data_IF_621081914490
#
_entry.id   IF_621081914490
#
_cell.length_a   1.000
_cell.length_b   1.000
_cell.length_c   1.000
_cell.angle_alpha   90.00
_cell.angle_beta   90.00
_cell.angle_gamma   90.00
#
_symmetry.space_group_name_H-M   'P 1'
#
loop_
_entity.id
_entity.type
_entity.pdbx_description
1 polymer ?
#
# COMPACT_ATOMS: atom_id res chain seq x y z
N UNK A 1 -5.65 -14.87 3.67
CA UNK A 1 -5.84 -13.79 4.80
C UNK A 1 -4.50 -13.25 5.65
N UNK A 2 -4.24 -12.06 5.57
CA UNK A 2 -3.47 -12.13 6.62
C UNK A 2 -3.48 -10.84 7.70
N UNK A 3 -2.74 -11.10 8.65
CA UNK A 3 -3.52 -10.13 10.01
C UNK A 3 -1.87 -9.66 10.50
N UNK A 4 -1.83 -8.52 10.64
CA UNK A 4 -0.90 -7.51 10.84
C UNK A 4 -1.34 -6.85 12.04
N UNK A 5 -0.59 -6.87 13.63
CA UNK A 5 -0.60 -6.27 14.32
C UNK A 5 0.29 -5.08 14.82
N UNK A 6 -0.17 -4.03 14.92
CA UNK A 6 0.47 -2.45 14.85
C UNK A 6 0.07 -1.95 16.32
N UNK A 7 1.27 -1.61 17.04
CA UNK A 7 0.77 -0.16 18.13
C UNK A 7 1.37 1.02 17.33
N UNK A 8 1.86 1.41 16.01
CA UNK A 8 1.70 3.02 15.66
C UNK A 8 0.51 3.05 14.49
N UNK A 9 0.41 4.33 15.45
CA UNK A 9 -1.23 5.20 15.08
C UNK A 9 -1.13 6.13 13.80
N UNK A 10 0.02 5.75 12.89
CA UNK A 10 0.35 6.03 11.88
C UNK A 10 -0.05 5.42 10.64
N UNK A 11 0.22 3.80 10.82
CA UNK A 11 -0.13 2.74 9.89
C UNK A 11 -1.59 2.66 10.15
N UNK A 12 -1.78 2.65 11.18
CA UNK A 12 -3.20 2.52 11.44
C UNK A 12 -3.78 3.63 10.57
N UNK A 13 -4.04 4.63 10.51
CA UNK A 13 -4.53 6.01 9.72
C UNK A 13 -4.09 5.29 8.32
N UNK A 14 -2.79 4.89 7.75
CA UNK A 14 -2.29 4.67 6.18
C UNK A 14 -3.59 3.30 5.67
N UNK A 15 -3.45 2.69 6.92
CA UNK A 15 -4.31 1.49 6.69
C UNK A 15 -5.92 1.75 6.38
N UNK A 16 -6.52 2.56 7.74
CA UNK A 16 -7.72 3.04 7.46
C UNK A 16 -7.94 3.94 6.13
N UNK A 17 -7.12 4.87 5.83
CA UNK A 17 -6.73 5.57 4.20
C UNK A 17 -7.34 4.81 3.42
N UNK A 18 -6.56 3.56 3.42
CA UNK A 18 -6.38 2.24 2.12
C UNK A 18 -7.91 1.72 2.16
N UNK A 19 -8.66 1.20 3.15
CA UNK A 19 -9.57 0.70 3.47
C UNK A 19 -10.83 1.61 2.78
N UNK A 20 -10.91 2.69 2.94
CA UNK A 20 -12.08 3.75 2.53
C UNK A 20 -11.38 3.88 1.13
N UNK A 21 -10.15 3.80 0.89
CA UNK A 21 -10.42 4.23 -0.85
C UNK A 21 -9.99 3.34 -1.72
N UNK A 22 -10.69 1.94 -1.35
CA UNK A 22 -10.37 0.76 -1.88
C UNK A 22 -8.68 0.45 -2.40
N UNK A 23 -7.71 0.90 -1.76
CA UNK A 23 -6.38 0.73 -2.44
C UNK A 23 -5.75 -0.58 -1.70
N UNK A 24 -4.64 -0.69 -2.39
CA UNK A 24 -3.79 -1.75 -1.65
C UNK A 24 -2.85 -0.92 -1.23
N UNK A 25 -2.54 -1.50 0.28
CA UNK A 25 -1.54 -1.57 1.10
C UNK A 25 -0.87 -2.28 1.30
N UNK A 26 0.99 -1.99 1.55
CA UNK A 26 1.78 -3.05 1.53
C UNK A 26 2.25 -2.48 3.00
N UNK A 27 2.66 -3.86 3.85
CA UNK A 27 3.10 -4.17 5.07
C UNK A 27 4.45 -5.15 4.92
N UNK A 28 4.92 -4.46 6.03
CA UNK A 28 6.33 -5.09 6.23
C UNK A 28 6.28 -5.80 7.77
N UNK A 29 5.93 -6.98 7.83
CA UNK A 29 5.98 -7.89 8.94
C UNK A 29 6.88 -8.63 9.17
N UNK A 30 8.09 -7.86 9.69
CA UNK A 30 9.44 -8.84 10.16
C UNK A 30 9.86 -9.20 8.34
N UNK A 31 10.52 -10.31 7.67
CA UNK A 31 10.91 -10.69 6.91
C UNK A 31 9.71 -10.58 5.45
N UNK A 32 8.40 -10.74 5.84
CA UNK A 32 7.55 -10.99 5.19
C UNK A 32 7.01 -9.49 4.55
N UNK A 33 6.94 -9.25 3.33
CA UNK A 33 5.90 -8.70 2.63
C UNK A 33 5.15 -8.55 1.76
N UNK A 34 3.63 -7.89 2.82
CA UNK A 34 2.48 -8.62 2.54
C UNK A 34 1.76 -7.71 1.68
N UNK A 35 1.00 -7.53 0.06
CA UNK A 35 0.66 -6.51 -0.81
C UNK A 35 -1.42 -7.14 -0.75
N UNK A 36 -2.11 -6.13 -0.45
CA UNK A 36 -3.17 -6.79 -0.68
C UNK A 36 -4.27 -5.35 0.19
N UNK A 37 -5.19 -6.00 0.04
CA UNK A 37 -6.69 -5.10 0.14
C UNK A 37 -6.48 -5.31 1.45
N UNK A 38 -7.03 -3.60 2.39
CA UNK A 38 -7.42 -3.79 3.87
C UNK A 38 -8.93 -4.30 3.58
N UNK A 39 -8.80 -5.30 4.66
CA UNK A 39 -10.34 -5.40 4.98
C UNK A 39 -10.76 -5.05 5.85
N UNK A 40 -10.66 -5.16 7.18
CA UNK A 40 -10.26 -4.42 8.44
C UNK A 40 -9.47 -3.88 9.01
N UNK A 41 -9.64 -3.09 9.93
CA UNK A 41 -8.91 -2.27 10.84
C UNK A 41 -9.44 -2.02 12.32
N UNK A 42 -9.28 -3.55 13.10
CA UNK A 42 -9.62 -3.80 14.90
C UNK A 42 -9.09 -2.62 15.73
N UNK A 43 -9.55 -2.09 16.24
CA UNK A 43 -8.68 -1.30 17.83
C UNK A 43 -9.30 -2.91 19.13
N UNK A 44 -8.01 -2.59 19.82
CA UNK A 44 -7.61 -3.31 20.67
C UNK A 44 -7.53 -2.59 22.05
N UNK A 45 -9.54 -2.33 22.49
CA UNK A 45 -9.25 -1.20 23.77
C UNK A 45 -8.89 -1.86 25.35
N UNK A 46 -8.67 -3.02 25.07
CA UNK A 46 -8.33 -4.05 26.08
C UNK A 46 -6.41 -4.26 26.32
N UNK A 47 -5.95 -3.52 25.57
CA UNK A 47 -4.31 -3.31 25.84
C UNK A 47 -3.82 -2.26 26.08
N UNK A 48 -2.91 -1.72 27.45
CA UNK A 48 -2.01 -0.69 27.23
C UNK A 48 -0.62 -1.01 27.19
N UNK A 49 -0.27 -0.61 25.86
CA UNK A 49 -0.73 0.31 24.80
C UNK A 49 -1.58 -0.05 24.19
N UNK A 50 -2.21 0.83 23.48
CA UNK A 50 -3.22 0.55 22.12
C UNK A 50 -2.58 -0.41 21.09
N UNK A 51 -3.11 -1.32 21.00
CA UNK A 51 -2.75 -2.22 19.54
C UNK A 51 -3.83 -2.37 18.55
N UNK A 52 -3.60 -2.51 17.57
CA UNK A 52 -4.24 -2.53 16.30
C UNK A 52 -4.51 -3.65 15.22
N UNK A 53 -5.44 -4.71 15.46
CA UNK A 53 -5.39 -5.70 14.58
C UNK A 53 -5.96 -5.31 13.12
N UNK A 54 -4.58 -4.97 12.04
CA UNK A 54 -5.43 -4.99 10.67
C UNK A 54 -5.26 -6.46 9.59
N UNK A 55 -6.51 -6.69 9.12
CA UNK A 55 -6.54 -7.76 8.51
C UNK A 55 -6.58 -7.41 6.64
N UNK A 56 -5.60 -7.98 6.46
CA UNK A 56 -5.00 -7.81 4.70
C UNK A 56 -5.45 -8.79 3.95
N UNK A 57 -6.38 -8.78 3.17
CA UNK A 57 -6.31 -9.64 1.72
C UNK A 57 -5.36 -9.79 1.06
N UNK A 58 -4.17 -10.74 1.20
CA UNK A 58 -3.58 -10.80 -0.16
C UNK A 58 -3.91 -11.19 -1.29
N UNK A 59 -3.69 -9.76 -2.13
CA UNK A 59 -3.75 -10.04 -3.85
C UNK A 59 -2.57 -10.70 -4.25
N UNK A 60 -3.12 -12.08 -4.77
CA UNK A 60 -1.17 -12.17 -5.47
C UNK A 60 -0.66 -11.76 -6.04
N UNK A 61 0.82 -11.44 -6.15
CA UNK A 61 1.54 -10.82 -6.74
C UNK A 61 1.08 -10.82 -8.72
N UNK A 62 0.14 -10.97 -8.71
CA UNK A 62 0.62 -11.02 -10.34
C UNK A 62 0.97 -9.84 -10.68
N UNK A 63 2.35 -10.20 -11.49
CA UNK A 63 2.61 -9.06 -12.21
C UNK A 63 3.01 -7.84 -12.12
N UNK A 64 4.07 -7.35 -12.12
CA UNK A 64 5.08 -6.25 -12.16
C UNK A 64 3.93 -4.64 -12.85
N UNK A 65 3.02 -4.19 -11.54
CA UNK A 65 2.76 -2.88 -12.12
C UNK A 65 4.08 -1.90 -13.34
N UNK A 66 4.00 -2.36 -14.44
CA UNK A 66 4.48 -1.68 -15.68
C UNK A 66 4.09 -0.37 -14.91
N UNK A 67 4.66 0.80 -14.97
CA UNK A 67 4.62 1.75 -14.59
C UNK A 67 4.34 2.37 -15.87
N UNK A 68 2.71 2.42 -16.16
CA UNK A 68 2.14 3.14 -17.55
C UNK A 68 2.55 4.51 -17.64
N UNK A 69 3.90 5.33 -17.24
CA UNK A 69 4.35 6.69 -17.55
C UNK A 69 4.36 6.24 -18.86
N UNK A 70 3.23 7.15 -20.01
CA UNK A 70 3.84 6.70 -20.98
C UNK A 70 5.34 7.80 -21.15
N UNK A 71 5.97 7.35 -22.14
CA UNK A 71 7.42 7.91 -22.40
C UNK A 71 7.43 9.39 -22.62
N UNK A 72 8.06 10.59 -21.79
CA UNK A 72 8.22 11.83 -22.35
C UNK A 72 8.23 11.41 -24.49
N UNK A 73 7.50 12.24 -24.73
CA UNK A 73 7.79 12.42 -26.10
C UNK A 73 9.18 13.50 -26.12
N UNK A 74 9.99 12.92 -26.29
CA UNK A 74 11.19 13.72 -26.73
C UNK A 74 10.98 14.04 -28.43
N UNK A 75 10.63 15.50 -28.92
CA UNK A 75 10.60 15.67 -29.64
C UNK A 75 12.01 16.00 -30.22
N UNK A 76 12.72 15.42 -31.30
CA UNK A 76 13.90 15.87 -31.58
C UNK A 76 13.65 17.32 -32.36
N UNK A 77 14.06 18.65 -31.67
CA UNK A 77 14.38 19.88 -32.18
C UNK A 77 15.11 19.93 -33.37
N UNK A 78 14.59 19.56 -34.19
CA UNK A 78 15.70 19.45 -35.57
C UNK A 78 15.75 21.23 -35.68
N UNK A 79 16.70 21.59 -35.77
CA UNK A 79 17.69 22.55 -36.29
C UNK A 79 17.35 22.94 -37.91
N UNK A 80 16.35 23.34 -37.85
CA UNK A 80 16.75 23.51 -39.68
C UNK A 80 16.74 25.38 -39.89
N UNK A 81 17.97 25.68 -39.62
CA UNK A 81 18.06 27.46 -39.99
C UNK A 81 19.45 27.26 -41.21
N UNK A 82 19.07 27.63 -41.91
CA UNK A 82 20.03 27.97 -43.40
C UNK A 82 19.63 29.67 -42.84
#
# INVERSE_FOLDING_TARGET
MFTYETADQKEVRRFRIAQFNGRMATVTSGEATVTGFVRSVLEQDSSTPPRWTITIIPNTPKEEIKPLRPASRARPFAEDYL
#
